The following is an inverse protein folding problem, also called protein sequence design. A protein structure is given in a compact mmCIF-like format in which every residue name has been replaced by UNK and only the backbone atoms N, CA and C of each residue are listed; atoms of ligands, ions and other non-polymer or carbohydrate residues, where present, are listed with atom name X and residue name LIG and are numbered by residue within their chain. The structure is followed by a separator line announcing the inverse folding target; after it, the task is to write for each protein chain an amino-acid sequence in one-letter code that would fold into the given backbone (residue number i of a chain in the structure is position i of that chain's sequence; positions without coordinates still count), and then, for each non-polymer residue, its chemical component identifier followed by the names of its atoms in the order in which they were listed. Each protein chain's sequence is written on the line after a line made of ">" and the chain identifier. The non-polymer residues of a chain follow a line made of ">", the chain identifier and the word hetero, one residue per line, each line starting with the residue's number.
data_IF_077493871798
#
_entry.id   IF_077493871798
#
_cell.length_a   1.000
_cell.length_b   1.000
_cell.length_c   1.000
_cell.angle_alpha   90.00
_cell.angle_beta   90.00
_cell.angle_gamma   90.00
#
_symmetry.space_group_name_H-M   'P 1'
#
loop_
_entity.id
_entity.type
_entity.pdbx_description
1 polymer ?
#
# COMPACT_ATOMS: atom_id res chain seq x y z
N UNK A 1 -15.44 -9.12 -3.73
CA UNK A 1 -15.93 -8.14 -2.08
C UNK A 1 -15.17 -7.25 -1.88
N UNK A 2 -15.50 -6.18 -1.84
CA UNK A 2 -14.62 -4.80 -1.52
C UNK A 2 -14.37 -5.00 0.38
N UNK A 3 -13.37 -5.09 1.26
CA UNK A 3 -13.75 -5.14 2.37
C UNK A 3 -12.35 -4.41 2.93
N UNK A 4 -12.76 -3.93 4.09
CA UNK A 4 -11.71 -3.10 4.75
C UNK A 4 -11.95 -3.51 6.28
N UNK A 5 -10.38 -3.26 6.88
CA UNK A 5 -9.83 -3.78 8.86
C UNK A 5 -9.12 -2.66 8.90
N UNK A 6 -10.04 -1.62 9.69
CA UNK A 6 -8.41 -0.90 10.59
C UNK A 6 -7.83 -1.99 11.65
N UNK A 7 -6.79 -2.05 11.58
CA UNK A 7 -5.83 -2.81 12.31
C UNK A 7 -5.38 -2.42 13.62
N UNK A 8 -4.75 -1.67 13.55
CA UNK A 8 -4.53 -0.61 13.93
C UNK A 8 -4.70 0.75 13.71
N UNK A 9 -5.07 1.69 15.45
CA UNK A 9 -5.35 2.95 14.97
C UNK A 9 -4.58 3.91 15.90
N UNK A 10 -3.75 4.44 15.61
CA UNK A 10 -2.68 5.27 16.70
C UNK A 10 -2.20 4.65 17.76
N UNK A 11 -1.92 3.41 17.77
CA UNK A 11 -1.57 2.69 18.33
C UNK A 11 -0.17 2.87 18.79
N UNK A 12 0.35 3.12 20.19
CA UNK A 12 1.96 3.17 20.52
C UNK A 12 3.37 2.35 20.32
N UNK A 13 3.77 3.19 19.86
CA UNK A 13 5.25 2.52 19.60
C UNK A 13 6.64 3.02 20.22
N UNK A 14 6.35 3.69 21.32
CA UNK A 14 6.86 3.84 22.45
C UNK A 14 7.54 3.01 23.33
N UNK A 15 9.01 2.73 23.33
CA UNK A 15 9.30 1.34 24.30
C UNK A 15 8.72 1.82 26.28
N UNK A 16 7.93 0.73 26.30
CA UNK A 16 7.14 0.84 27.62
C UNK A 16 5.49 0.51 27.86
N UNK A 17 4.87 1.06 26.24
CA UNK A 17 3.81 0.95 26.30
C UNK A 17 3.12 -0.05 24.59
N UNK A 18 4.36 -0.51 24.03
CA UNK A 18 4.19 -1.45 22.50
C UNK A 18 4.38 -2.80 22.85
N UNK A 19 2.77 -2.98 22.69
CA UNK A 19 2.30 -4.36 22.83
C UNK A 19 3.05 -5.45 21.26
N UNK A 20 4.30 -6.32 21.32
CA UNK A 20 4.60 -6.76 20.27
C UNK A 20 3.42 -7.69 19.65
N UNK A 21 2.27 -8.55 20.53
CA UNK A 21 1.26 -9.17 19.84
C UNK A 21 0.08 -8.57 18.99
N UNK A 22 -0.07 -7.44 19.52
CA UNK A 22 -1.01 -6.53 18.86
C UNK A 22 -0.21 -6.07 17.87
N UNK A 23 0.77 -5.93 17.16
CA UNK A 23 1.86 -5.43 16.10
C UNK A 23 1.95 -6.72 15.51
N UNK A 24 2.01 -8.14 15.47
CA UNK A 24 2.11 -9.53 15.28
C UNK A 24 0.76 -9.72 14.67
N UNK A 25 -0.38 -9.66 15.14
CA UNK A 25 -1.72 -10.04 14.91
C UNK A 25 -2.23 -8.84 13.64
N UNK A 26 -1.75 -7.81 13.43
CA UNK A 26 -1.79 -6.64 12.16
C UNK A 26 -1.36 -7.62 11.34
N UNK A 27 0.09 -7.91 11.37
CA UNK A 27 1.39 -8.21 10.49
C UNK A 27 0.18 -9.74 9.74
N UNK A 28 -0.35 -10.86 10.72
CA UNK A 28 -0.56 -11.98 10.31
C UNK A 28 -1.71 -11.45 9.82
N UNK A 29 -2.79 -10.37 9.49
CA UNK A 29 -4.01 -10.45 9.63
C UNK A 29 -3.60 -10.09 7.90
N UNK A 30 -2.58 -9.08 7.37
CA UNK A 30 -2.08 -8.67 6.57
C UNK A 30 -1.48 -10.88 5.43
N UNK A 31 -0.90 -10.77 6.28
CA UNK A 31 -0.49 -11.99 5.29
C UNK A 31 -1.73 -13.00 5.39
N UNK A 32 -2.82 -13.11 5.71
CA UNK A 32 -4.13 -13.70 5.53
C UNK A 32 -4.89 -13.61 5.05
N UNK A 33 -4.88 -11.64 4.75
CA UNK A 33 -5.63 -11.05 3.32
C UNK A 33 -5.61 -10.67 2.11
N UNK A 34 -4.33 -11.52 1.51
CA UNK A 34 -4.24 -11.34 -0.12
C UNK A 34 -3.48 -12.97 -0.03
N UNK A 35 -3.71 -13.46 -1.68
CA UNK A 35 -2.77 -14.67 -1.75
C UNK A 35 -1.85 -14.16 -2.56
N UNK A 36 -0.13 -13.94 -1.41
CA UNK A 36 0.65 -13.83 -1.37
C UNK A 36 1.57 -15.03 -1.87
N UNK A 37 2.76 -15.02 -2.18
CA UNK A 37 3.48 -15.95 -2.80
C UNK A 37 4.12 -16.84 -1.52
N UNK A 38 4.16 -17.69 -1.73
CA UNK A 38 4.25 -18.73 -0.12
C UNK A 38 5.77 -18.40 0.27
N UNK A 39 6.77 -17.60 -0.17
CA UNK A 39 7.89 -17.33 0.50
C UNK A 39 7.22 -15.84 1.62
N UNK A 40 6.06 -15.87 1.90
CA UNK A 40 5.71 -14.47 2.50
C UNK A 40 5.79 -15.39 4.05
N UNK A 41 5.63 -14.44 4.68
CA UNK A 41 5.84 -14.84 6.30
C UNK A 41 6.30 -13.56 7.45
N UNK A 42 5.13 -13.73 8.45
CA UNK A 42 5.56 -12.87 9.27
C UNK A 42 6.76 -13.68 10.73
N UNK A 43 7.77 -12.35 10.61
CA UNK A 43 9.17 -13.00 11.49
C UNK A 43 8.83 -12.50 12.87
N UNK A 44 7.50 -13.22 14.07
CA UNK A 44 7.62 -13.19 15.15
C UNK A 44 8.46 -13.83 16.35
N UNK A 45 8.88 -12.51 17.00
CA UNK A 45 9.48 -12.40 18.14
C UNK A 45 9.40 -12.13 19.02
N UNK A 46 9.56 -12.01 20.31
CA UNK A 46 8.84 -10.94 21.48
C UNK A 46 9.63 -9.85 21.90
N UNK A 47 10.46 -9.41 21.01
CA UNK A 47 11.25 -7.58 20.92
C UNK A 47 10.58 -7.51 19.31
N UNK A 48 9.77 -6.22 19.55
CA UNK A 48 9.39 -5.62 18.57
C UNK A 48 10.40 -5.20 17.51
N UNK A 49 11.17 -4.91 17.66
CA UNK A 49 12.87 -4.61 16.58
C UNK A 49 13.32 -5.88 16.01
N UNK A 50 12.68 -6.61 16.23
CA UNK A 50 12.89 -8.20 15.09
C UNK A 50 11.41 -8.53 14.50
N UNK A 51 10.40 -8.09 14.83
CA UNK A 51 9.55 -8.50 14.17
C UNK A 51 8.95 -7.41 12.77
N UNK A 52 8.46 -8.64 12.19
CA UNK A 52 8.68 -7.41 10.86
C UNK A 52 7.51 -9.15 9.78
N UNK A 53 6.87 -8.24 8.68
CA UNK A 53 6.36 -9.19 7.84
C UNK A 53 7.27 -9.09 6.10
N UNK A 54 7.10 -9.99 6.02
CA UNK A 54 7.47 -9.94 4.49
C UNK A 54 6.56 -10.38 3.81
N UNK A 55 6.00 -10.05 2.67
CA UNK A 55 5.09 -10.22 1.86
C UNK A 55 5.46 -10.29 0.28
N UNK A 56 5.33 -11.24 -0.33
CA UNK A 56 6.03 -11.41 -1.75
C UNK A 56 5.23 -11.53 -2.79
N UNK A 57 5.32 -10.34 -3.56
CA UNK A 57 3.87 -10.11 -4.49
C UNK A 57 4.22 -11.01 -5.51
N UNK A 58 5.75 -11.04 -6.04
CA UNK A 58 6.17 -12.07 -7.15
C UNK A 58 7.31 -13.13 -5.93
N UNK A 59 7.20 -14.00 -6.95
CA UNK A 59 8.41 -14.99 -6.20
C UNK A 59 9.76 -14.31 -5.82
N UNK A 60 10.30 -13.12 -6.55
CA UNK A 60 11.10 -12.45 -6.09
C UNK A 60 11.52 -11.23 -5.58
N UNK A 61 9.99 -10.40 -5.67
CA UNK A 61 9.94 -9.21 -5.44
C UNK A 61 8.71 -9.01 -4.00
N UNK A 62 8.98 -8.14 -2.89
CA UNK A 62 8.00 -8.33 -1.97
C UNK A 62 8.09 -7.20 -1.17
N UNK A 63 7.20 -6.85 -0.36
CA UNK A 63 7.35 -5.60 0.80
C UNK A 63 7.21 -5.79 1.98
N UNK A 64 8.46 -5.62 2.68
CA UNK A 64 8.68 -5.66 4.18
C UNK A 64 8.30 -4.58 5.27
N UNK A 65 7.23 -4.55 6.04
CA UNK A 65 7.13 -3.93 6.47
C UNK A 65 7.69 -4.28 8.40
N UNK A 66 8.50 -3.66 8.79
CA UNK A 66 9.33 -3.04 10.48
C UNK A 66 8.84 -2.78 10.92
N UNK A 67 8.85 -2.78 12.06
CA UNK A 67 8.88 -1.74 13.55
C UNK A 67 10.09 -0.77 13.66
N UNK A 68 11.14 -1.40 13.61
CA UNK A 68 12.36 -0.54 14.13
C UNK A 68 12.95 -0.09 12.94
N UNK A 69 12.74 1.23 12.21
CA UNK A 69 13.68 1.61 11.34
C UNK A 69 14.68 2.51 11.39
N UNK A 70 16.11 2.06 11.15
CA UNK A 70 17.25 2.78 11.68
C UNK A 70 17.39 3.50 12.67
N UNK A 71 17.31 1.78 13.82
CA UNK A 71 17.35 1.95 15.51
C UNK A 71 16.53 2.77 15.92
N UNK A 72 15.01 3.29 15.55
CA UNK A 72 14.65 4.30 16.13
C UNK A 72 13.02 3.21 15.74
N UNK A 73 12.03 3.84 16.96
CA UNK A 73 11.38 2.98 17.43
C UNK A 73 9.84 3.87 16.19
N UNK A 74 9.70 3.37 15.60
CA UNK A 74 8.36 3.41 14.17
C UNK A 74 8.72 3.09 12.89
N UNK A 75 7.34 2.82 12.32
CA UNK A 75 7.24 1.33 11.18
C UNK A 75 8.37 1.88 9.63
N UNK A 76 8.52 1.14 9.60
CA UNK A 76 9.42 1.08 8.63
C UNK A 76 8.53 0.22 7.50
N UNK A 77 8.98 0.82 5.71
CA UNK A 77 8.56 0.38 4.68
C UNK A 77 9.96 -0.40 3.64
N UNK A 78 10.07 -1.37 3.33
CA UNK A 78 10.93 -1.40 2.35
C UNK A 78 10.13 -2.27 1.14
N UNK A 79 10.12 -1.85 0.01
CA UNK A 79 10.50 -2.55 -1.62
C UNK A 79 11.31 -2.85 -2.02
N UNK A 80 11.33 -4.47 -1.90
CA UNK A 80 12.60 -4.97 -2.31
C UNK A 80 11.99 -5.53 -3.39
N UNK A 81 13.03 -5.65 -4.45
CA UNK A 81 13.07 -5.65 -5.67
C UNK A 81 14.35 -6.77 -6.42
N UNK A 82 14.75 -7.55 -7.33
CA UNK A 82 16.04 -8.14 -7.44
C UNK A 82 16.93 -7.17 -7.83
N UNK A 83 16.17 -5.83 -8.27
CA UNK A 83 17.40 -5.20 -8.56
C UNK A 83 17.92 -3.60 -7.65
N UNK A 84 17.52 -3.85 -6.77
CA UNK A 84 17.44 -2.77 -5.25
C UNK A 84 16.75 -3.05 -4.19
N UNK A 85 16.88 -1.86 -3.09
CA UNK A 85 15.96 -1.52 -2.39
C UNK A 85 15.48 -0.24 -1.89
N UNK A 86 13.76 0.03 -1.92
CA UNK A 86 13.70 1.45 -1.53
C UNK A 86 12.97 1.52 -0.07
N UNK A 87 13.41 1.93 0.77
CA UNK A 87 13.12 2.41 1.68
C UNK A 87 12.30 3.65 2.06
N UNK A 88 10.94 3.36 2.48
CA UNK A 88 10.16 4.28 3.07
C UNK A 88 10.73 4.83 4.42
N UNK A 89 10.77 6.11 4.45
CA UNK A 89 11.16 7.26 6.10
C UNK A 89 9.96 7.79 6.23
N UNK A 90 9.42 7.36 7.46
CA UNK A 90 8.09 8.19 8.35
C UNK A 90 8.91 8.76 9.05
N UNK A 91 8.35 9.88 9.62
CA UNK A 91 8.47 10.50 10.53
C UNK A 91 8.79 10.23 11.70
N UNK A 92 9.54 10.15 12.66
CA UNK A 92 9.77 9.39 13.68
C UNK A 92 8.75 10.04 15.02
N UNK A 93 7.71 9.28 15.08
CA UNK A 93 6.40 9.47 16.07
C UNK A 93 6.22 8.61 16.55
N UNK A 94 5.35 8.50 17.64
CA UNK A 94 5.51 7.07 18.79
C UNK A 94 4.01 6.85 18.73
N UNK A 95 3.41 6.39 17.03
CA UNK A 95 2.40 5.84 16.94
C UNK A 95 2.43 5.75 15.77
N UNK A 96 1.83 4.22 14.96
CA UNK A 96 1.26 3.69 14.29
C UNK A 96 -0.03 3.55 13.78
N UNK A 97 -0.78 3.35 12.59
CA UNK A 97 -1.65 3.42 11.86
C UNK A 97 -1.57 2.47 10.89
N UNK A 98 -2.53 1.25 11.13
CA UNK A 98 -1.98 -0.06 10.23
C UNK A 98 -3.82 -0.86 9.90
N UNK A 99 -3.91 -0.61 8.54
CA UNK A 99 -5.34 -1.44 8.34
C UNK A 99 -5.16 -1.50 6.30
N UNK A 100 -6.03 -2.49 6.30
CA UNK A 100 -6.01 -3.34 5.11
C UNK A 100 -6.89 -3.25 4.32
N UNK A 101 -7.17 -2.84 3.12
CA UNK A 101 -8.46 -3.06 2.13
C UNK A 101 -8.07 -3.67 1.02
N UNK A 102 -8.86 -5.02 0.90
CA UNK A 102 -9.03 -6.00 -0.45
C UNK A 102 -9.95 -6.00 -1.35
N UNK A 103 -10.01 -6.26 -2.47
CA UNK A 103 -11.30 -7.02 -3.26
C UNK A 103 -10.97 -8.45 -3.94
N UNK A 104 -11.37 -8.78 -4.78
CA UNK A 104 -10.78 -9.84 -5.31
C UNK A 104 -9.48 -10.12 -6.37
N UNK A 105 -9.38 -9.11 -6.84
CA UNK A 105 -8.04 -8.69 -7.37
C UNK A 105 -6.60 -8.33 -6.84
N UNK A 106 -6.77 -7.50 -6.16
CA UNK A 106 -5.72 -7.08 -5.65
C UNK A 106 -6.07 -6.45 -3.59
N UNK A 107 -4.58 -5.75 -3.17
CA UNK A 107 -5.09 -5.76 -2.01
C UNK A 107 -4.39 -4.52 -1.76
N UNK A 108 -4.84 -3.29 -0.50
CA UNK A 108 -4.56 -2.07 -0.19
C UNK A 108 -4.11 -2.09 1.35
N UNK A 109 -2.98 -1.27 1.87
CA UNK A 109 -2.77 -1.29 3.16
C UNK A 109 -2.00 -0.19 3.58
N UNK A 110 -2.64 0.78 4.39
CA UNK A 110 -2.59 1.82 5.58
C UNK A 110 -1.23 1.48 6.18
N UNK A 111 0.18 2.04 6.30
CA UNK A 111 1.26 1.62 6.69
C UNK A 111 1.95 2.70 7.33
N UNK A 112 1.51 3.34 8.48
CA UNK A 112 2.17 4.43 8.91
C UNK A 112 2.53 4.89 10.28
N UNK A 113 3.35 5.32 10.30
CA UNK A 113 4.41 6.22 11.56
C UNK A 113 4.33 7.80 11.81
N UNK A 114 3.64 8.21 12.85
CA UNK A 114 3.69 9.59 12.92
C UNK A 114 2.97 9.90 14.21
N UNK A 115 2.77 10.87 14.40
CA UNK A 115 2.18 11.57 15.21
C UNK A 115 0.71 11.08 15.72
N UNK A 116 -0.23 10.89 17.06
CA UNK A 116 -1.28 10.34 17.32
C UNK A 116 -1.96 11.03 16.17
N UNK A 117 -3.55 10.57 15.61
CA UNK A 117 -4.25 10.84 15.31
C UNK A 117 -3.78 11.90 13.82
N UNK A 118 -2.61 11.42 13.06
CA UNK A 118 -2.15 12.15 11.66
C UNK A 118 -2.64 11.44 11.06
N UNK A 119 -3.04 9.70 10.50
CA UNK A 119 -3.43 9.23 9.57
C UNK A 119 -5.16 8.65 9.65
N UNK A 120 -5.54 8.80 8.61
CA UNK A 120 -6.78 8.15 8.54
C UNK A 120 -6.55 6.37 7.57
N UNK A 121 -7.12 5.69 8.97
CA UNK A 121 -7.05 4.66 8.21
C UNK A 121 -7.28 3.64 6.93
N UNK A 122 -7.89 4.18 5.85
CA UNK A 122 -8.47 4.23 4.47
C UNK A 122 -7.50 5.10 3.66
N UNK A 123 -6.18 5.45 4.40
CA UNK A 123 -5.41 6.24 3.47
C UNK A 123 -4.69 5.67 2.79
N UNK A 124 -4.37 4.42 2.65
CA UNK A 124 -4.03 3.12 1.79
C UNK A 124 -2.14 3.73 1.02
N UNK A 125 -1.50 3.46 1.72
CA UNK A 125 -0.20 3.81 0.73
C UNK A 125 0.49 3.08 0.20
N UNK A 126 -0.31 1.61 0.22
CA UNK A 126 0.49 0.36 -0.83
C UNK A 126 -0.77 -0.32 -0.80
N UNK A 127 -0.43 -0.34 -2.09
CA UNK A 127 -1.09 -1.03 -3.40
C UNK A 127 -0.62 -2.34 -3.98
N UNK A 128 -0.96 -3.24 -4.42
CA UNK A 128 -0.57 -4.67 -4.63
C UNK A 128 -1.55 -5.20 -6.05
N UNK A 129 -1.36 -5.32 -6.93
CA UNK A 129 -2.62 -5.59 -8.34
C UNK A 129 -2.09 -6.15 -9.49
N UNK A 130 -2.73 -6.52 -10.14
CA UNK A 130 -1.82 -7.31 -11.90
C UNK A 130 -1.55 -6.29 -12.56
N UNK A 131 -0.64 -6.27 -13.04
CA UNK A 131 0.30 -5.41 -13.97
C UNK A 131 0.16 -5.83 -15.53
N UNK A 132 -0.17 -5.32 -17.04
CA UNK A 132 0.55 -5.96 -17.97
C UNK A 132 0.99 -5.24 -18.60
N UNK A 133 2.32 -6.10 -19.11
CA UNK A 133 3.94 -5.60 -19.37
C UNK A 133 3.38 -5.39 -21.25
N UNK A 134 4.23 -4.88 -21.83
CA UNK A 134 4.35 -4.45 -23.33
C UNK A 134 4.34 -5.56 -23.74
N UNK A 135 4.35 -6.43 -23.71
CA UNK A 135 4.61 -8.10 -24.25
C UNK A 135 3.24 -8.79 -24.14
N UNK A 136 2.34 -8.34 -23.31
CA UNK A 136 1.02 -8.35 -23.33
C UNK A 136 0.94 -9.43 -22.40
N UNK A 137 1.88 -9.91 -21.53
CA UNK A 137 1.52 -10.83 -20.30
C UNK A 137 1.45 -10.19 -18.81
N UNK A 138 0.92 -10.90 -17.80
CA UNK A 138 0.66 -10.22 -16.97
C UNK A 138 1.83 -10.98 -15.70
N UNK A 139 1.69 -9.86 -14.70
CA UNK A 139 2.71 -10.03 -13.15
C UNK A 139 2.01 -9.24 -12.22
N UNK A 140 2.62 -9.37 -10.83
CA UNK A 140 1.97 -8.93 -9.97
C UNK A 140 3.21 -7.23 -9.39
N UNK A 141 2.65 -6.14 -9.76
CA UNK A 141 3.23 -5.18 -9.04
C UNK A 141 2.73 -4.52 -7.58
N UNK A 142 3.63 -3.50 -7.11
CA UNK A 142 3.21 -3.30 -5.98
C UNK A 142 3.63 -1.79 -6.24
N UNK A 143 2.44 -0.53 -5.44
CA UNK A 143 2.45 1.18 -5.80
C UNK A 143 2.98 1.13 -4.65
N UNK A 144 3.72 2.06 -3.71
CA UNK A 144 3.51 3.03 -2.49
C UNK A 144 3.22 4.65 -2.73
N UNK A 145 2.31 5.24 -2.25
CA UNK A 145 1.83 6.47 -2.47
C UNK A 145 2.34 7.28 -1.72
N UNK A 146 3.23 8.92 -1.70
CA UNK A 146 4.02 9.07 -1.10
C UNK A 146 2.31 10.43 -0.35
N UNK A 147 2.48 11.21 0.57
CA UNK A 147 1.94 12.08 1.28
C UNK A 147 1.59 13.06 0.11
N UNK A 148 2.55 13.21 -0.60
CA UNK A 148 2.41 14.41 -1.66
C UNK A 148 1.59 14.00 -3.17
N UNK A 149 0.94 12.67 -3.26
CA UNK A 149 0.79 12.22 -4.07
C UNK A 149 1.65 11.36 -5.11
N UNK A 150 2.57 11.82 -5.05
CA UNK A 150 4.13 11.40 -5.90
C UNK A 150 4.00 9.51 -5.33
N UNK A 151 4.28 8.68 -6.46
CA UNK A 151 4.14 7.10 -6.14
C UNK A 151 5.51 6.25 -6.51
N UNK A 152 5.56 5.30 -6.27
CA UNK A 152 7.16 4.49 -6.11
C UNK A 152 6.13 3.24 -6.88
N UNK A 153 6.90 2.54 -8.35
CA UNK A 153 6.38 1.33 -8.22
C UNK A 153 7.30 0.55 -8.53
N UNK A 154 6.89 -0.93 -8.19
CA UNK A 154 8.17 -2.04 -7.60
C UNK A 154 7.68 -3.25 -8.28
N UNK A 155 8.46 -3.81 -9.26
CA UNK A 155 8.09 -4.97 -9.71
C UNK A 155 9.42 -6.03 -10.11
N UNK A 156 9.43 -6.81 -10.57
CA UNK A 156 10.64 -7.56 -10.60
C UNK A 156 11.55 -6.73 -11.86
N UNK A 157 11.42 -5.88 -12.40
CA UNK A 157 12.25 -5.20 -13.63
C UNK A 157 12.83 -3.83 -12.28
N UNK A 158 12.33 -3.49 -11.09
CA UNK A 158 13.11 -2.93 -10.81
C UNK A 158 12.14 -1.98 -10.02
N UNK A 159 12.47 -0.65 -9.69
CA UNK A 159 11.78 0.71 -8.52
C UNK A 159 12.02 1.55 -9.48
N UNK A 160 10.51 2.50 -9.69
CA UNK A 160 10.49 3.64 -10.29
C UNK A 160 9.91 5.13 -9.38
N UNK A 161 10.34 5.92 -9.83
CA UNK A 161 9.60 7.19 -8.82
C UNK A 161 9.01 8.30 -9.45
N UNK A 162 7.58 7.76 -9.80
CA UNK A 162 6.67 8.87 -10.38
C UNK A 162 6.33 9.91 -9.91
N UNK A 163 6.14 11.35 -10.77
CA UNK A 163 6.34 12.30 -10.48
C UNK A 163 4.50 12.73 -9.03
N UNK A 164 4.39 13.81 -8.75
CA UNK A 164 3.05 13.79 -8.37
C UNK A 164 1.50 14.10 -9.34
N UNK A 165 0.67 13.05 -8.90
CA UNK A 165 -0.72 13.09 -10.15
C UNK A 165 -1.28 14.40 -9.50
N UNK A 166 -1.29 15.68 -9.67
CA UNK A 166 -2.09 16.47 -8.93
C UNK A 166 -3.23 16.82 -10.04
N UNK A 167 -4.48 15.99 -9.91
CA UNK A 167 -5.87 16.40 -10.36
C UNK A 167 -6.54 17.56 -9.87
N UNK A 168 -6.10 18.38 -11.03
CA UNK A 168 -6.81 19.73 -10.99
C UNK A 168 -8.19 19.75 -10.92
N UNK A 169 -9.39 19.98 -9.91
CA UNK A 169 -10.99 20.16 -9.99
C UNK A 169 -11.54 21.42 -10.72
N UNK A 170 -11.79 21.69 -11.27
CA UNK A 170 -12.94 22.41 -11.91
C UNK A 170 -14.38 21.96 -12.07
N UNK A 171 -15.07 22.91 -12.45
CA UNK A 171 -16.25 22.51 -11.88
C UNK A 171 -17.01 22.19 -13.61
N UNK A 172 -15.84 22.15 -14.23
CA UNK A 172 -16.32 22.19 -15.94
C UNK A 172 -16.24 20.48 -16.53
N UNK A 173 -15.25 19.84 -15.81
CA UNK A 173 -14.56 18.31 -16.35
C UNK A 173 -15.11 17.24 -15.47
N UNK A 174 -15.74 15.97 -16.30
CA UNK A 174 -16.57 15.30 -15.82
C UNK A 174 -15.02 14.64 -15.05
N UNK A 175 -15.44 13.61 -13.71
CA UNK A 175 -14.47 12.84 -13.14
C UNK A 175 -13.78 11.78 -14.05
N UNK A 176 -12.77 11.24 -14.03
CA UNK A 176 -12.37 10.00 -15.12
C UNK A 176 -11.01 9.09 -13.97
N UNK A 177 -11.18 7.78 -14.35
CA UNK A 177 -9.99 7.19 -14.20
C UNK A 177 -9.31 7.01 -14.94
N UNK A 178 -8.03 7.00 -14.58
CA UNK A 178 -6.85 6.49 -15.60
C UNK A 178 -6.03 5.68 -14.68
N UNK A 179 -5.39 4.59 -16.04
CA UNK A 179 -4.54 3.35 -15.26
C UNK A 179 -3.17 3.76 -14.65
N UNK A 180 -2.88 3.11 -13.46
CA UNK A 180 -1.36 3.49 -12.81
C UNK A 180 -1.04 2.96 -13.99
N UNK A 181 0.67 4.10 -14.54
CA UNK A 181 1.57 3.19 -15.55
C UNK A 181 2.95 3.59 -14.67
N UNK A 182 3.58 2.52 -15.43
CA UNK A 182 5.00 2.80 -14.82
C UNK A 182 5.92 3.50 -15.62
N UNK A 183 6.45 4.56 -15.66
CA UNK A 183 7.26 5.40 -16.74
C UNK A 183 8.45 4.70 -16.81
N UNK A 184 9.17 3.82 -16.82
CA UNK A 184 10.45 2.77 -16.91
C UNK A 184 10.18 1.80 -18.16
N UNK A 185 9.34 1.14 -17.95
CA UNK A 185 8.68 -0.08 -18.61
C UNK A 185 7.40 0.09 -19.26
N UNK A 186 6.32 1.16 -19.48
CA UNK A 186 5.34 1.42 -20.02
C UNK A 186 4.21 0.57 -19.49
N UNK A 187 4.35 -0.34 -18.27
CA UNK A 187 3.43 -1.31 -18.07
C UNK A 187 2.23 -0.71 -17.54
N UNK A 188 1.09 -1.03 -17.78
CA UNK A 188 -0.27 -0.31 -17.35
C UNK A 188 -1.01 -1.52 -16.11
N UNK A 189 -1.30 -0.76 -15.36
CA UNK A 189 -2.22 -1.70 -13.92
C UNK A 189 -3.28 -1.90 -14.89
N UNK A 190 -3.83 -3.14 -14.30
CA UNK A 190 -5.07 -3.36 -14.81
C UNK A 190 -6.48 -3.20 -14.18
N UNK A 191 -5.82 -3.14 -12.76
CA UNK A 191 -7.10 -2.68 -11.70
C UNK A 191 -6.99 -1.68 -10.59
N UNK A 192 -5.13 -1.14 -11.20
CA UNK A 192 -5.00 0.00 -9.99
C UNK A 192 -5.50 1.28 -11.17
N UNK A 193 -6.16 2.51 -10.36
CA UNK A 193 -6.19 3.08 -11.35
C UNK A 193 -6.07 4.49 -10.55
N UNK A 194 -5.63 5.55 -11.03
CA UNK A 194 -5.19 7.23 -10.38
C UNK A 194 -6.74 7.76 -11.30
N UNK A 195 -6.73 8.49 -9.58
CA UNK A 195 -8.83 9.28 -9.69
C UNK A 195 -8.20 10.61 -10.20
N UNK A 196 -8.44 11.48 -11.57
CA UNK A 196 -8.38 12.40 -11.62
C UNK A 196 -10.00 13.07 -11.70
N UNK A 197 -9.62 14.45 -10.94
CA UNK A 197 -10.98 15.03 -11.11
C UNK A 197 -11.92 14.54 -10.08
N UNK A 198 -11.89 13.37 -8.90
CA UNK A 198 -12.88 13.02 -8.33
C UNK A 198 -12.70 13.37 -6.76
N UNK A 199 -13.36 13.94 -6.29
CA UNK A 199 -13.23 13.92 -4.86
C UNK A 199 -13.78 13.25 -3.72
N UNK A 200 -13.71 11.51 -4.57
CA UNK A 200 -14.23 10.82 -3.42
C UNK A 200 -13.47 9.84 -3.21
N UNK A 201 -12.65 10.85 -2.01
CA UNK A 201 -11.55 9.98 -1.33
C UNK A 201 -11.94 9.16 -0.02
N UNK A 202 -11.31 7.73 0.06
CA UNK A 202 -12.07 7.22 1.72
C UNK A 202 -13.17 6.26 1.37
N UNK A 203 -14.04 6.25 0.24
CA UNK A 203 -15.04 5.58 -0.29
C UNK A 203 -15.39 4.28 -1.04
N UNK A 204 -16.00 3.87 -1.24
CA UNK A 204 -16.19 2.65 -2.13
C UNK A 204 -17.16 3.08 -3.39
N UNK A 205 -16.62 3.29 -4.36
CA UNK A 205 -17.24 3.33 -5.80
C UNK A 205 -17.78 2.79 -6.39
N UNK A 206 -19.24 2.74 -7.10
CA UNK A 206 -19.55 2.00 -8.28
C UNK A 206 -20.09 2.67 -9.25
N UNK A 207 -19.48 1.99 -10.86
CA UNK A 207 -20.05 2.42 -11.57
C UNK A 207 -20.80 1.85 -12.72
N UNK A 208 -22.23 2.58 -12.51
CA UNK A 208 -23.47 1.90 -12.76
C UNK A 208 -23.46 0.80 -14.22
N UNK A 209 -22.82 1.73 -15.25
CA UNK A 209 -22.69 1.47 -16.60
C UNK A 209 -22.05 0.28 -16.96
N UNK A 210 -21.17 0.03 -15.75
CA UNK A 210 -20.05 -1.31 -16.09
C UNK A 210 -20.17 -2.12 -15.20
N UNK A 211 -20.99 -1.98 -14.25
CA UNK A 211 -20.96 -2.80 -12.21
C UNK A 211 -19.73 -3.00 -11.70
N UNK A 212 -18.80 -2.30 -12.58
CA UNK A 212 -17.47 -2.10 -11.66
C UNK A 212 -17.17 -1.74 -10.42
N UNK A 213 -16.78 -2.03 -9.12
CA UNK A 213 -16.64 -1.62 -8.21
C UNK A 213 -15.28 -1.27 -7.76
N UNK A 214 -15.03 0.11 -7.15
CA UNK A 214 -13.69 0.72 -6.32
C UNK A 214 -13.43 0.41 -5.49
N UNK A 215 -12.59 0.41 -4.53
CA UNK A 215 -11.94 0.62 -3.72
C UNK A 215 -11.28 1.49 -3.28
N UNK A 216 -11.58 3.40 -3.17
CA UNK A 216 -10.39 4.54 -3.31
C UNK A 216 -9.72 4.63 -1.72
N UNK A 217 -8.77 4.52 -1.84
CA UNK A 217 -8.07 5.78 -0.80
C UNK A 217 -8.26 6.70 -1.00
N UNK A 218 -7.01 7.84 -0.71
CA UNK A 218 -6.67 9.44 -0.63
C UNK A 218 -6.64 9.53 -2.62
N UNK A 219 -5.69 9.00 -3.27
CA UNK A 219 -5.32 8.85 -4.44
C UNK A 219 -5.60 7.95 -5.48
N UNK A 220 -5.31 6.59 -5.04
CA UNK A 220 -5.73 5.53 -5.96
C UNK A 220 -6.47 4.55 -5.62
N UNK A 221 -7.74 4.63 -6.42
CA UNK A 221 -8.55 3.24 -6.46
C UNK A 221 -7.88 1.62 -6.55
N UNK A 222 -8.81 0.34 -5.78
CA UNK A 222 -8.48 -0.56 -6.18
C UNK A 222 -9.82 -1.11 -7.21
N UNK A 223 -9.97 -2.12 -8.25
CA UNK A 223 -10.79 -2.59 -8.86
C UNK A 223 -10.97 -3.63 -8.19
N UNK A 224 -12.54 -3.94 -8.26
CA UNK A 224 -13.21 -5.37 -7.63
C UNK A 224 -13.01 -6.12 -8.63
#
# INVERSE_FOLDING_TARGET
>A
MIEHTTLLKDAGLTSGDSNPSIFISALNTILSAYTWKSNSSVNETSSLTSTYGNYYFTGNSYIKIDYFANNQSYLGINLITPNGTKRVQFTVGGHCTISVGKTDKGICICAYSGSSGSREPRFYNLYVGEITLLDGSTTTGCIYVNDDNSYIVATDSGISEEATFTAEVDSTRKAYLVPVIDSTTGAIFSDVYMMVKAPLQYNTMKIVDTDKKYLCGKAICLED
#
